data_IF_756164216088
#
_entry.id   IF_756164216088
#
_cell.length_a   1.000
_cell.length_b   1.000
_cell.length_c   1.000
_cell.angle_alpha   90.00
_cell.angle_beta   90.00
_cell.angle_gamma   90.00
#
_symmetry.space_group_name_H-M   'P 1'
#
loop_
_entity.id
_entity.type
_entity.pdbx_description
1 polymer ?
#
# COMPACT_ATOMS: atom_id res chain seq x y z
N UNK A 1 -3.92 -10.55 13.43
CA UNK A 1 -5.02 -9.05 13.72
C UNK A 1 -6.61 -9.48 13.39
N UNK A 2 -7.44 -9.25 14.17
CA UNK A 2 -8.64 -9.41 14.00
C UNK A 2 -9.66 -9.22 12.44
N UNK A 3 -9.54 -8.15 12.21
CA UNK A 3 -9.31 -8.19 10.65
C UNK A 3 -8.82 -8.88 9.27
N UNK A 4 -8.51 -9.49 9.84
CA UNK A 4 -7.14 -10.30 8.77
C UNK A 4 -5.86 -9.52 8.33
N UNK A 5 -5.67 -9.89 6.96
CA UNK A 5 -4.60 -8.65 6.73
C UNK A 5 -5.21 -7.89 5.17
N UNK A 6 -4.85 -6.77 4.85
CA UNK A 6 -5.33 -5.95 3.90
C UNK A 6 -5.47 -6.53 2.34
N UNK A 7 -4.95 -7.52 2.07
CA UNK A 7 -4.92 -8.45 0.72
C UNK A 7 -6.10 -9.09 0.94
N UNK A 8 -6.82 -9.80 1.80
CA UNK A 8 -8.19 -10.21 2.01
C UNK A 8 -9.23 -9.22 2.11
N UNK A 9 -9.00 -8.15 2.02
CA UNK A 9 -9.79 -6.75 1.75
C UNK A 9 -10.07 -6.52 0.72
N UNK A 10 -9.00 -6.59 -0.19
CA UNK A 10 -8.68 -6.39 -1.44
C UNK A 10 -8.66 -7.62 -2.58
N UNK A 11 -8.63 -8.85 -2.04
CA UNK A 11 -9.18 -9.27 -3.68
C UNK A 11 -9.67 -10.69 -3.32
N UNK A 12 -10.46 -11.03 -1.82
CA UNK A 12 -11.32 -11.87 -1.20
C UNK A 12 -12.65 -11.56 -2.09
N UNK A 13 -13.21 -13.12 -2.59
CA UNK A 13 -14.65 -12.91 -3.25
C UNK A 13 -16.13 -13.73 -1.80
N UNK A 14 -15.13 -13.25 -0.56
CA UNK A 14 -16.22 -14.01 0.14
C UNK A 14 -16.26 -12.62 1.54
N UNK A 15 -17.47 -12.36 1.44
CA UNK A 15 -18.72 -11.63 2.23
C UNK A 15 -17.94 -10.46 3.10
N UNK A 16 -16.68 -10.10 2.89
CA UNK A 16 -15.92 -8.90 3.72
C UNK A 16 -16.73 -7.41 3.01
N UNK A 17 -17.30 -7.02 3.60
CA UNK A 17 -17.48 -5.42 2.31
C UNK A 17 -16.41 -4.54 2.15
N UNK A 18 -16.12 -4.35 0.68
CA UNK A 18 -15.48 -3.89 0.36
C UNK A 18 -14.64 -2.68 0.72
N UNK A 19 -13.55 -1.83 1.14
CA UNK A 19 -12.70 -0.78 1.67
C UNK A 19 -13.52 0.54 1.10
N UNK A 20 -14.03 1.40 1.84
CA UNK A 20 -14.63 2.95 1.04
C UNK A 20 -13.19 3.63 0.52
N UNK A 21 -13.48 4.52 0.21
CA UNK A 21 -11.82 5.58 -0.50
C UNK A 21 -11.34 6.11 0.87
N UNK A 22 -12.11 6.80 1.76
CA UNK A 22 -11.16 6.90 3.20
C UNK A 22 -10.93 5.34 4.06
N UNK A 23 -11.05 4.70 3.95
CA UNK A 23 -10.47 3.73 4.52
C UNK A 23 -9.23 3.03 3.84
N UNK A 24 -9.17 3.10 2.94
CA UNK A 24 -8.20 2.78 1.94
C UNK A 24 -7.19 3.64 1.88
N UNK A 25 -7.46 5.12 2.11
CA UNK A 25 -6.57 6.49 2.81
C UNK A 25 -5.76 6.06 3.67
N UNK A 26 -6.93 6.13 4.73
CA UNK A 26 -6.32 6.21 6.27
C UNK A 26 -5.25 5.09 6.46
N UNK A 27 -5.80 3.63 5.87
CA UNK A 27 -4.58 2.37 5.39
C UNK A 27 -3.68 3.16 4.96
N UNK A 28 -3.12 3.77 4.23
CA UNK A 28 -2.13 4.18 3.56
C UNK A 28 -1.09 4.85 4.26
N UNK A 29 -2.19 5.92 5.02
CA UNK A 29 -1.49 7.00 6.13
C UNK A 29 -0.60 6.50 7.21
N UNK A 30 -1.07 4.88 7.83
CA UNK A 30 -0.56 4.11 8.92
C UNK A 30 0.30 3.32 8.08
N UNK A 31 0.31 2.93 7.08
CA UNK A 31 1.45 2.05 6.70
C UNK A 31 2.49 3.20 6.59
N UNK A 32 2.75 4.12 5.93
CA UNK A 32 3.47 5.97 5.39
C UNK A 32 3.79 6.44 6.68
N UNK A 33 3.38 6.18 7.94
CA UNK A 33 3.77 6.86 9.24
C UNK A 33 4.87 5.81 10.18
N UNK A 34 4.60 4.48 9.83
CA UNK A 34 4.90 3.58 9.85
C UNK A 34 6.60 3.05 9.37
N UNK A 35 6.60 3.07 8.30
CA UNK A 35 7.71 3.33 6.86
C UNK A 35 8.66 4.48 7.49
N UNK A 36 8.33 5.70 7.98
CA UNK A 36 8.71 6.94 7.97
C UNK A 36 9.16 6.95 9.97
N UNK A 37 8.62 6.29 9.94
CA UNK A 37 9.07 6.11 11.71
C UNK A 37 10.27 4.73 11.79
N UNK A 38 10.68 3.80 10.98
CA UNK A 38 11.46 2.93 11.22
C UNK A 38 12.37 3.02 9.98
N UNK A 39 12.51 4.43 9.01
CA UNK A 39 13.53 5.16 8.17
C UNK A 39 13.85 6.02 9.28
N UNK A 40 13.35 6.89 9.58
CA UNK A 40 13.92 8.23 10.25
C UNK A 40 14.01 9.13 11.62
N UNK A 41 12.41 7.83 12.47
CA UNK A 41 13.05 7.71 13.70
C UNK A 41 13.63 6.68 14.75
N UNK A 42 13.88 5.80 13.95
CA UNK A 42 14.71 4.42 14.89
C UNK A 42 16.47 5.01 14.68
N UNK A 43 16.58 4.54 16.25
CA UNK A 43 18.27 4.83 16.36
C UNK A 43 19.04 3.84 15.13
N UNK A 44 18.47 3.23 14.96
CA UNK A 44 19.42 2.04 13.66
C UNK A 44 18.20 2.54 12.72
N UNK A 45 18.36 2.17 11.60
CA UNK A 45 17.32 2.73 10.56
C UNK A 45 17.04 1.22 10.02
N UNK A 46 15.43 0.88 10.15
CA UNK A 46 15.21 -0.35 10.02
C UNK A 46 14.64 -0.43 8.75
N UNK A 47 14.77 -1.63 7.80
CA UNK A 47 14.31 -2.08 6.25
C UNK A 47 13.39 -3.39 6.37
N UNK A 48 12.04 -2.83 6.23
CA UNK A 48 11.50 -4.03 5.85
C UNK A 48 11.25 -4.67 5.13
N UNK A 49 12.13 -5.08 3.85
CA UNK A 49 12.25 -5.31 2.82
C UNK A 49 11.44 -6.18 2.10
N UNK A 50 9.93 -6.63 2.88
CA UNK A 50 8.67 -7.04 1.99
C UNK A 50 7.61 -6.64 2.34
N UNK A 51 7.15 -5.18 1.82
CA UNK A 51 5.78 -4.46 2.18
C UNK A 51 5.46 -5.11 1.12
N UNK A 52 4.20 -5.49 1.23
CA UNK A 52 2.87 -5.98 0.65
C UNK A 52 1.27 -6.39 1.52
N UNK A 53 0.47 -6.00 0.04
CA UNK A 53 -0.82 -6.21 1.15
C UNK A 53 -1.29 -7.11 2.43
N UNK A 54 -0.94 -8.34 1.91
CA UNK A 54 -0.59 -9.51 2.71
C UNK A 54 0.25 -9.30 4.46
N UNK A 55 1.15 -8.32 4.40
CA UNK A 55 2.13 -8.10 5.78
C UNK A 55 1.31 -7.16 6.07
N UNK A 56 0.40 -6.40 5.59
CA UNK A 56 -0.50 -5.37 6.71
C UNK A 56 -1.89 -5.86 6.81
N UNK A 57 -1.53 -5.46 8.32
CA UNK A 57 -2.87 -6.59 9.31
C UNK A 57 -3.83 -5.20 10.11
N UNK A 58 -5.13 -5.58 9.36
CA UNK A 58 -6.10 -4.84 10.01
C UNK A 58 -6.68 -5.28 11.57
N UNK A 59 -6.54 -4.03 12.87
CA UNK A 59 -7.16 -4.40 14.06
C UNK A 59 -8.67 -4.22 13.86
N UNK A 60 -9.09 -4.26 15.01
CA UNK A 60 -10.79 -3.82 15.00
C UNK A 60 -11.32 -2.82 15.10
N UNK A 61 -10.48 -1.71 14.67
CA UNK A 61 -11.23 -0.01 14.46
C UNK A 61 -10.37 0.09 13.08
N UNK A 62 -10.40 -1.07 12.20
CA UNK A 62 -9.52 -0.91 11.11
C UNK A 62 -8.18 -0.17 10.63
N UNK A 63 -7.67 0.10 12.04
CA UNK A 63 -5.99 0.49 11.99
C UNK A 63 -5.27 -0.20 11.08
N UNK A 64 -4.34 0.12 10.23
CA UNK A 64 -3.33 -0.90 10.02
C UNK A 64 -1.75 -0.78 10.17
N UNK A 65 -1.70 -2.31 10.54
CA UNK A 65 -0.21 -2.35 10.93
C UNK A 65 0.87 -3.26 10.19
N UNK A 66 1.76 -2.55 10.17
CA UNK A 66 3.13 -3.38 9.14
C UNK A 66 3.69 -4.70 9.90
N UNK A 67 3.38 -5.80 9.70
CA UNK A 67 3.78 -6.79 9.91
C UNK A 67 4.72 -7.40 9.30
N UNK A 68 5.12 -8.59 9.57
CA UNK A 68 6.06 -9.58 9.32
C UNK A 68 7.13 -9.28 8.75
N UNK A 69 8.24 -9.11 9.59
CA UNK A 69 9.56 -8.53 9.80
C UNK A 69 10.54 -9.46 9.68
N UNK A 70 10.41 -10.25 9.18
CA UNK A 70 11.03 -11.96 8.47
C UNK A 70 12.61 -11.40 7.73
N UNK A 71 12.14 -10.21 6.79
CA UNK A 71 13.02 -10.18 5.93
C UNK A 71 13.69 -8.66 6.66
N UNK A 72 13.80 -8.14 7.43
CA UNK A 72 14.38 -6.72 7.87
C UNK A 72 15.51 -6.88 8.03
N UNK A 73 16.02 -5.90 7.82
CA UNK A 73 17.61 -4.91 8.60
C UNK A 73 17.75 -3.86 9.25
N UNK A 74 18.79 -3.82 9.89
CA UNK A 74 19.51 -2.75 10.56
C UNK A 74 20.37 -2.53 10.24
N UNK A 75 20.55 -0.91 9.28
CA UNK A 75 21.55 -0.08 9.11
C UNK A 75 22.24 1.03 10.04
N UNK A 76 23.43 0.99 10.23
CA UNK A 76 24.10 1.56 11.67
C UNK A 76 24.59 0.16 12.46
N UNK A 77 24.44 -0.45 12.66
CA UNK A 77 25.13 -1.73 13.64
C UNK A 77 26.53 -2.47 12.79
N UNK A 78 27.38 -2.69 13.93
CA UNK A 78 28.53 -3.37 13.09
C UNK A 78 28.18 -4.75 12.71
N UNK A 79 26.93 -4.97 13.09
CA UNK A 79 26.51 -6.71 12.36
C UNK A 79 26.55 -6.37 10.92
N UNK A 80 26.19 -5.45 10.08
CA UNK A 80 26.01 -4.95 8.85
C UNK A 80 26.73 -6.26 7.39
N UNK A 81 27.89 -7.15 8.19
CA UNK A 81 29.04 -7.21 7.20
C UNK A 81 28.63 -8.50 6.53
N UNK A 82 27.26 -8.93 6.86
CA UNK A 82 26.89 -10.33 6.19
C UNK A 82 25.99 -10.25 4.58
N UNK A 83 26.71 -9.68 2.96
CA UNK A 83 26.07 -9.64 2.38
C UNK A 83 25.44 -11.34 1.63
N UNK A 84 24.07 -11.54 2.46
CA UNK A 84 23.56 -12.52 1.51
C UNK A 84 22.73 -12.56 0.45
N UNK A 85 23.59 -13.13 -0.17
CA UNK A 85 23.57 -12.92 -1.57
C UNK A 85 22.16 -14.06 -2.15
N UNK A 86 21.11 -13.07 -2.96
CA UNK A 86 19.92 -13.58 -3.44
C UNK A 86 18.29 -12.67 -3.19
N UNK A 87 18.17 -12.89 -4.32
CA UNK A 87 16.56 -12.32 -4.63
C UNK A 87 15.76 -12.38 -3.19
N UNK A 88 15.41 -11.15 -2.89
CA UNK A 88 14.66 -10.97 -1.59
C UNK A 88 13.63 -10.17 -1.50
N UNK A 89 12.25 -10.61 -0.65
CA UNK A 89 10.97 -10.26 -0.89
C UNK A 89 10.48 -10.77 -2.02
N UNK A 90 8.87 -10.35 -1.84
CA UNK A 90 8.08 -10.64 -2.97
C UNK A 90 8.25 -10.30 -4.23
N UNK A 91 8.28 -11.34 -5.86
CA UNK A 91 8.22 -10.76 -6.64
C UNK A 91 8.09 -9.63 -7.41
N UNK A 92 6.89 -10.13 -7.43
CA UNK A 92 5.53 -8.85 -7.69
C UNK A 92 6.08 -7.43 -7.12
N UNK A 93 6.54 -7.38 -6.07
CA UNK A 93 6.76 -5.82 -5.37
C UNK A 93 7.90 -5.21 -4.98
N UNK A 94 9.10 -6.43 -5.12
CA UNK A 94 10.24 -6.39 -5.20
C UNK A 94 11.16 -5.11 -6.22
N UNK A 95 11.94 -3.99 -5.46
CA UNK A 95 12.56 -3.40 -6.59
C UNK A 95 13.11 -4.44 -7.78
N UNK A 96 13.35 -3.51 -8.90
CA UNK A 96 13.92 -4.48 -10.02
C UNK A 96 15.43 -4.63 -9.76
N UNK A 97 16.25 -3.58 -9.44
CA UNK A 97 17.68 -3.78 -8.53
C UNK A 97 17.67 -4.51 -7.71
N UNK A 98 16.81 -5.05 -7.27
CA UNK A 98 17.04 -6.47 -6.24
C UNK A 98 17.17 -8.01 -6.97
N UNK A 99 17.33 -7.74 -7.97
CA UNK A 99 17.04 -9.06 -9.37
C UNK A 99 18.19 -8.98 -9.67
N UNK A 100 19.24 -8.10 -9.48
CA UNK A 100 20.56 -8.24 -10.11
C UNK A 100 21.63 -8.37 -8.61
N UNK A 101 20.93 -8.19 -7.56
CA UNK A 101 21.67 -8.58 -5.99
C UNK A 101 22.25 -6.84 -5.83
N UNK A 102 21.52 -6.40 -6.40
CA UNK A 102 21.31 -4.64 -5.15
C UNK A 102 21.44 -4.84 -3.78
N UNK A 103 22.04 -3.70 -2.46
CA UNK A 103 21.81 -4.07 -0.92
C UNK A 103 20.66 -3.13 -0.71
N UNK A 104 19.95 -3.93 0.28
CA UNK A 104 18.98 -3.49 0.44
C UNK A 104 18.77 -2.17 0.74
N UNK A 105 17.82 -0.92 0.90
CA UNK A 105 18.07 0.58 1.26
C UNK A 105 16.48 0.79 1.59
N UNK A 106 16.52 1.60 2.35
CA UNK A 106 15.22 2.51 2.79
C UNK A 106 14.69 2.89 1.26
N UNK A 107 14.96 3.09 0.47
CA UNK A 107 14.74 3.62 -0.83
C UNK A 107 13.74 2.04 -1.57
N UNK A 108 14.28 0.90 -1.24
CA UNK A 108 13.69 -0.31 -1.67
C UNK A 108 12.16 -0.38 -1.08
N UNK A 109 11.85 -0.09 -0.05
CA UNK A 109 10.72 -0.43 1.20
C UNK A 109 9.78 1.23 0.50
N UNK A 110 10.11 1.96 -0.11
CA UNK A 110 9.50 3.49 -0.64
C UNK A 110 9.08 2.95 -1.86
N UNK A 111 9.75 1.68 -2.79
CA UNK A 111 9.24 1.37 -3.60
C UNK A 111 8.14 0.51 -3.39
N UNK A 112 8.20 -0.73 -2.93
CA UNK A 112 7.17 -1.48 -2.45
C UNK A 112 6.14 -0.90 -2.11
N UNK A 113 6.35 0.22 -1.11
CA UNK A 113 5.02 1.15 -0.62
C UNK A 113 4.24 1.68 -2.05
N UNK A 114 4.78 1.85 -2.92
CA UNK A 114 4.75 2.83 -3.83
C UNK A 114 3.40 1.52 -5.10
N UNK A 115 4.11 0.07 -5.06
CA UNK A 115 3.39 -0.83 -5.83
C UNK A 115 1.94 -1.12 -4.59
N UNK A 116 2.34 -1.12 -3.19
CA UNK A 116 1.52 -1.19 -2.51
C UNK A 116 -0.05 -0.01 -2.42
N UNK A 117 0.69 1.26 -2.70
CA UNK A 117 -0.62 1.59 -2.66
C UNK A 117 -1.30 1.92 -3.96
N UNK A 118 -0.82 1.50 -4.91
CA UNK A 118 -1.35 1.55 -6.42
C UNK A 118 -1.81 0.30 -6.16
N UNK A 119 -1.89 -0.61 -5.42
CA UNK A 119 -3.10 -1.80 -5.71
C UNK A 119 -4.05 -1.26 -4.69
N UNK A 120 -3.84 -0.99 -3.81
CA UNK A 120 -4.92 -0.19 -2.47
C UNK A 120 -5.77 1.11 -3.56
N UNK A 121 -5.97 1.22 -4.44
CA UNK A 121 -6.36 2.64 -5.41
C UNK A 121 -6.95 1.76 -6.15
N UNK A 122 -6.71 0.93 -6.89
CA UNK A 122 -7.00 0.32 -8.35
C UNK A 122 -8.02 -0.68 -7.94
N UNK A 123 -7.43 -1.48 -6.72
CA UNK A 123 -7.85 -2.73 -6.63
C UNK A 123 -7.46 -3.77 -7.26
N UNK A 124 -5.88 -3.60 -7.98
CA UNK A 124 -5.91 -4.84 -9.13
C UNK A 124 -4.56 -4.99 -8.52
N UNK A 125 -3.81 -6.51 -8.21
CA UNK A 125 -2.52 -6.95 -8.10
C UNK A 125 -1.97 -6.84 -9.15
N UNK A 126 -0.50 -6.68 -8.67
CA UNK A 126 0.65 -6.27 -9.77
C UNK A 126 0.77 -7.38 -10.64
N UNK A 127 0.19 -8.44 -10.60
CA UNK A 127 -0.12 -9.67 -11.91
C UNK A 127 -1.58 -10.29 -12.02
N UNK A 128 -2.26 -9.02 -12.19
CA UNK A 128 -2.78 -9.14 -12.87
C UNK A 128 -3.44 -9.55 -14.09
N UNK A 129 -4.12 -10.39 -14.87
CA UNK A 129 -4.54 -10.19 -16.20
C UNK A 129 -4.67 -9.57 -17.01
N UNK A 130 -5.18 -8.67 -16.78
CA UNK A 130 -5.02 -6.89 -17.70
C UNK A 130 -3.43 -6.71 -17.72
N UNK A 131 -2.58 -6.93 -17.16
CA UNK A 131 -0.84 -6.34 -17.66
C UNK A 131 -0.54 -7.21 -18.21
N UNK A 132 -1.10 -7.30 -19.72
CA UNK A 132 0.01 -8.62 -20.69
C UNK A 132 0.76 -7.06 -21.65
N UNK A 133 1.14 -7.99 -21.97
CA UNK A 133 2.15 -6.87 -23.31
C UNK A 133 3.09 -6.10 -22.68
N UNK A 134 3.55 -5.76 -21.78
CA UNK A 134 4.19 -4.79 -21.14
C UNK A 134 3.53 -3.51 -20.72
N UNK A 135 2.15 -3.76 -20.50
CA UNK A 135 1.20 -2.89 -19.47
C UNK A 135 1.63 -3.15 -18.13
N UNK A 136 1.94 -2.40 -17.31
CA UNK A 136 2.63 -2.91 -15.87
C UNK A 136 1.48 -1.58 -15.00
N UNK A 137 1.29 -2.13 -13.54
CA UNK A 137 0.36 -1.20 -12.95
C UNK A 137 1.01 0.19 -12.92
N UNK A 138 2.02 0.07 -12.99
CA UNK A 138 2.56 1.42 -12.89
C UNK A 138 2.45 2.46 -14.08
N UNK A 139 2.58 2.03 -15.42
CA UNK A 139 1.72 2.35 -16.91
C UNK A 139 0.93 2.44 -16.73
N UNK A 140 -0.22 1.60 -16.68
CA UNK A 140 -1.62 1.34 -15.56
C UNK A 140 -2.25 3.02 -15.31
N UNK A 141 -1.33 3.06 -14.09
CA UNK A 141 -1.81 4.45 -13.47
C UNK A 141 -1.34 5.50 -13.89
N UNK A 142 -0.09 5.54 -14.58
CA UNK A 142 0.58 6.97 -15.07
C UNK A 142 -0.68 7.18 -16.52
N UNK A 143 -1.36 6.32 -17.25
CA UNK A 143 -1.82 6.50 -18.23
C UNK A 143 -3.24 6.62 -17.86
N UNK A 144 -3.75 5.99 -16.67
CA UNK A 144 -5.14 6.45 -15.55
C UNK A 144 -5.31 7.90 -15.11
N UNK A 145 -4.01 8.38 -14.97
CA UNK A 145 -3.66 9.83 -14.20
C UNK A 145 -3.83 10.68 -14.84
N UNK A 146 -3.22 11.02 -16.21
CA UNK A 146 -3.33 11.52 -17.34
C UNK A 146 -4.37 11.85 -17.94
N UNK A 147 -5.16 10.79 -18.31
CA UNK A 147 -6.79 11.04 -18.79
C UNK A 147 -7.34 11.30 -17.88
N UNK A 148 -7.99 10.54 -16.63
CA UNK A 148 -9.11 11.17 -15.69
C UNK A 148 -8.62 9.77 -14.73
N UNK A 149 -8.29 10.68 -13.68
CA UNK A 149 -7.94 10.25 -12.18
C UNK A 149 -8.85 9.07 -11.48
N UNK A 150 -10.48 9.26 -12.09
CA UNK A 150 -11.22 8.43 -11.65
C UNK A 150 -11.26 6.97 -11.86
N UNK A 151 -10.60 7.05 -12.59
CA UNK A 151 -10.10 5.40 -13.67
C UNK A 151 -8.65 4.64 -13.03
N UNK A 152 -8.18 5.07 -11.68
CA UNK A 152 -7.43 5.07 -11.53
C UNK A 152 -7.68 4.33 -10.09
N UNK A 153 -9.40 5.34 -9.35
CA UNK A 153 -9.95 4.65 -8.68
C UNK A 153 -10.48 3.67 -8.65
N UNK A 154 -10.55 2.45 -7.88
CA UNK A 154 -12.01 1.15 -8.14
C UNK A 154 -13.36 2.65 -8.35
N UNK A 155 -14.15 2.44 -9.20
CA UNK A 155 -14.90 3.53 -9.56
C UNK A 155 -16.20 3.48 -8.61
N UNK A 156 -17.00 2.31 -8.47
CA UNK A 156 -17.91 2.36 -6.78
C UNK A 156 -17.61 3.04 -5.96
N UNK A 157 -16.16 3.16 -5.71
CA UNK A 157 -15.82 3.58 -4.58
C UNK A 157 -15.76 4.63 -4.34
N UNK A 158 -15.19 5.72 -5.27
CA UNK A 158 -15.14 7.11 -5.75
C UNK A 158 -16.47 7.82 -6.02
N UNK A 159 -17.52 6.91 -6.46
CA UNK A 159 -18.89 7.87 -6.93
C UNK A 159 -19.65 7.66 -5.33
N UNK A 160 -19.99 6.52 -4.54
CA UNK A 160 -19.98 6.52 -2.97
C UNK A 160 -19.65 7.66 -2.51
N UNK A 161 -17.94 7.87 -2.34
CA UNK A 161 -17.28 8.56 -1.63
C UNK A 161 -17.84 10.51 -1.95
N UNK A 162 -18.04 10.11 -3.00
CA UNK A 162 -18.41 11.88 -3.88
C UNK A 162 -19.93 11.96 -3.36
N UNK A 163 -20.39 11.02 -3.07
CA UNK A 163 -22.29 11.17 -2.30
C UNK A 163 -22.04 11.44 -1.61
N UNK A 164 -21.26 10.79 -0.75
CA UNK A 164 -21.37 10.86 0.71
C UNK A 164 -20.84 12.06 1.10
N UNK A 165 -19.39 12.69 0.17
CA UNK A 165 -19.38 14.43 0.61
C UNK A 165 -20.16 15.05 0.58
N UNK A 166 -21.36 15.01 -0.59
CA UNK A 166 -21.98 15.79 -1.22
C UNK A 166 -23.05 15.74 0.21
N UNK A 167 -23.55 14.83 0.29
CA UNK A 167 -24.54 14.52 1.71
C UNK A 167 -24.34 15.22 2.70
N UNK A 168 -23.14 15.15 3.02
CA UNK A 168 -22.60 15.53 4.64
C UNK A 168 -22.33 17.46 4.04
N UNK A 169 -22.20 17.70 3.13
CA UNK A 169 -21.89 19.05 2.50
C UNK A 169 -23.47 19.89 2.80
N UNK A 170 -24.41 19.10 2.18
CA UNK A 170 -26.05 19.21 2.01
C UNK A 170 -26.20 19.84 3.89
N UNK A 171 -25.90 18.42 4.32
CA UNK A 171 -26.39 18.96 6.04
C UNK A 171 -26.01 19.81 6.88
N UNK A 172 -24.15 20.45 6.60
CA UNK A 172 -23.69 21.33 7.13
C UNK A 172 -24.47 22.70 6.91
N UNK A 173 -24.74 22.53 5.12
CA UNK A 173 -25.56 23.93 4.94
C UNK A 173 -27.29 24.71 5.61
N UNK A 174 -27.24 23.16 5.86
CA UNK A 174 -29.21 23.23 6.49
C UNK A 174 -28.67 23.35 7.73
N UNK A 175 -27.83 23.23 8.79
CA UNK A 175 -27.55 23.25 9.86
C UNK A 175 -27.18 24.98 10.25
N UNK A 176 -26.71 25.45 9.05
CA UNK A 176 -26.11 26.85 9.22
C UNK A 176 -27.28 28.12 9.01
N UNK A 177 -28.44 27.44 8.29
CA UNK A 177 -29.63 28.16 8.14
C UNK A 177 -30.76 28.90 9.30
N UNK A 178 -30.07 28.08 10.12
CA UNK A 178 -31.41 28.00 11.94
C UNK A 178 -30.59 29.14 12.32
#
# INVERSE_FOLDING_TARGET
MPNGSLRDWLHSSASKSKLNLLQRLNIIIDVASVLDYLHNHCLSIIIHCDLKPSNILLDDDMVAHVGDFGLARFLGTNSNKKGISGIRGTIEYAPPEYGIGSEMTSSGDVYNFRILLLEVMTGKTPTDGIFNKGLTLHKFADVALSAYVTDVIDDDDLLKFLQEDVIARKYTLAMQRK
#
